data_IF_303984265768
#
_entry.id   IF_303984265768
#
_cell.length_a   1.000
_cell.length_b   1.000
_cell.length_c   1.000
_cell.angle_alpha   90.00
_cell.angle_beta   90.00
_cell.angle_gamma   90.00
#
_symmetry.space_group_name_H-M   'P 1'
#
loop_
_entity.id
_entity.type
_entity.pdbx_description
1 polymer ?
#
# COMPACT_ATOMS: atom_id res chain seq x y z
N UNK A 1 -25.82 -17.08 0.67
CA UNK A 1 -24.36 -17.31 0.30
C UNK A 1 -24.13 -17.41 -1.55
N UNK A 2 -24.25 -15.81 -1.88
CA UNK A 2 -24.53 -15.59 -3.35
C UNK A 2 -23.59 -14.06 -3.58
N UNK A 3 -22.86 -13.77 -2.35
CA UNK A 3 -22.44 -12.38 -2.60
C UNK A 3 -20.96 -12.53 -3.04
N UNK A 4 -19.97 -13.70 -3.15
CA UNK A 4 -18.79 -13.96 -3.84
C UNK A 4 -18.40 -14.11 -4.91
N UNK A 5 -19.63 -13.59 -5.77
CA UNK A 5 -19.16 -14.32 -7.54
C UNK A 5 -18.69 -13.59 -8.29
N UNK A 6 -18.95 -12.27 -8.08
CA UNK A 6 -19.27 -11.14 -9.30
C UNK A 6 -18.35 -9.74 -8.81
N UNK A 7 -17.41 -9.41 -7.68
CA UNK A 7 -16.98 -8.18 -7.85
C UNK A 7 -15.57 -8.39 -8.81
N UNK A 8 -15.74 -8.25 -9.60
CA UNK A 8 -15.02 -7.49 -10.10
C UNK A 8 -13.21 -7.10 -10.22
N UNK A 9 -12.01 -8.26 -10.46
CA UNK A 9 -10.90 -7.86 -9.88
C UNK A 9 -10.16 -6.40 -10.22
N UNK A 10 -11.48 -5.55 -9.37
CA UNK A 10 -11.30 -4.21 -8.94
C UNK A 10 -9.68 -4.21 -7.36
N UNK A 11 -8.57 -3.62 -7.85
CA UNK A 11 -7.49 -2.85 -6.83
C UNK A 11 -8.16 -3.33 -5.52
N UNK A 12 -9.19 -2.37 -5.25
CA UNK A 12 -9.99 -2.24 -3.96
C UNK A 12 -10.24 -3.55 -3.05
N UNK A 13 -10.37 -4.62 -3.53
CA UNK A 13 -9.77 -6.07 -3.14
C UNK A 13 -8.99 -6.40 -2.47
N UNK A 14 -7.74 -5.57 -2.34
CA UNK A 14 -6.38 -5.89 -1.92
C UNK A 14 -6.52 -5.13 -0.38
N UNK A 15 -7.33 -3.63 -0.60
CA UNK A 15 -7.03 -2.74 0.85
C UNK A 15 -7.59 -3.63 2.05
N UNK A 16 -8.34 -4.51 2.31
CA UNK A 16 -8.72 -4.92 3.81
C UNK A 16 -7.30 -4.97 4.42
N UNK A 17 -6.44 -5.94 4.28
CA UNK A 17 -5.25 -5.70 5.13
C UNK A 17 -4.62 -4.86 5.55
N UNK A 18 -4.20 -3.63 4.52
CA UNK A 18 -4.05 -2.26 4.70
C UNK A 18 -4.92 -1.90 5.86
N UNK A 19 -5.98 -2.01 6.15
CA UNK A 19 -7.08 -1.56 6.92
C UNK A 19 -6.70 -2.03 8.22
N UNK A 20 -6.02 -3.23 8.71
CA UNK A 20 -5.67 -3.73 9.55
C UNK A 20 -4.26 -2.95 10.44
N UNK A 21 -3.44 -3.32 9.28
CA UNK A 21 -2.24 -2.44 9.50
C UNK A 21 -2.09 -1.49 9.41
N UNK A 22 -3.11 -0.52 9.15
CA UNK A 22 -3.53 1.17 10.05
C UNK A 22 -3.56 1.33 11.08
N UNK A 23 -4.34 0.16 12.03
CA UNK A 23 -4.58 0.52 13.18
C UNK A 23 -3.61 -0.56 14.33
N UNK A 24 -2.54 -1.08 13.54
CA UNK A 24 -1.91 -2.15 14.14
C UNK A 24 -0.58 -0.87 14.05
N UNK A 25 -0.35 -0.14 13.36
CA UNK A 25 0.54 0.74 13.45
C UNK A 25 1.40 1.62 14.14
N UNK A 26 0.10 2.65 14.55
CA UNK A 26 -0.11 3.64 15.75
C UNK A 26 0.08 2.88 16.78
N UNK A 27 -0.41 1.19 16.96
CA UNK A 27 -0.31 0.50 18.73
C UNK A 27 1.15 0.30 18.57
N UNK A 28 1.88 -0.11 18.34
CA UNK A 28 2.94 -0.54 17.92
C UNK A 28 4.28 0.85 18.21
N UNK A 29 3.39 2.18 18.01
CA UNK A 29 4.76 3.23 17.77
C UNK A 29 4.09 3.45 19.24
N UNK A 30 3.11 3.34 20.07
CA UNK A 30 2.69 4.45 21.39
C UNK A 30 3.11 3.42 22.21
N UNK A 31 2.98 1.85 22.12
CA UNK A 31 3.70 1.17 22.67
C UNK A 31 5.54 1.07 22.82
N UNK A 32 5.74 1.22 21.59
CA UNK A 32 7.22 1.77 22.15
C UNK A 32 7.81 3.25 22.26
N UNK A 33 6.69 4.37 22.55
CA UNK A 33 7.38 5.65 22.82
C UNK A 33 7.10 5.52 24.39
N UNK A 34 6.35 4.92 25.00
CA UNK A 34 6.35 4.75 26.56
C UNK A 34 6.90 3.64 27.35
N UNK A 35 7.38 2.57 26.34
CA UNK A 35 8.36 1.89 26.87
C UNK A 35 10.14 2.01 26.96
N UNK A 36 9.94 3.29 26.32
CA UNK A 36 11.29 3.62 25.74
C UNK A 36 12.13 4.52 27.32
N UNK A 37 12.08 3.93 28.38
CA UNK A 37 12.10 3.93 29.32
C UNK A 37 13.76 3.01 29.95
N UNK A 38 14.76 3.97 30.83
CA UNK A 38 16.10 3.13 30.97
C UNK A 38 15.71 2.25 32.47
N UNK A 39 14.35 2.53 32.90
CA UNK A 39 13.65 1.15 33.75
C UNK A 39 13.21 0.19 33.47
N UNK A 40 12.79 -0.10 32.28
CA UNK A 40 12.33 -1.00 31.85
C UNK A 40 13.19 -2.14 30.93
N UNK A 41 13.24 -3.26 31.19
CA UNK A 41 13.98 -3.83 30.27
C UNK A 41 13.96 -4.16 28.35
N UNK A 42 14.81 -3.40 28.14
CA UNK A 42 14.75 -3.34 26.75
C UNK A 42 14.54 -4.26 25.86
N UNK A 43 13.87 -5.70 25.93
CA UNK A 43 13.54 -6.76 25.57
C UNK A 43 11.80 -6.43 25.64
N UNK A 44 11.48 -5.39 26.78
CA UNK A 44 10.08 -5.37 26.75
C UNK A 44 9.41 -4.56 25.51
N UNK A 45 10.34 -3.29 25.28
CA UNK A 45 10.32 -2.39 23.81
C UNK A 45 10.71 -3.03 22.62
N UNK A 46 11.26 -3.90 22.27
CA UNK A 46 11.49 -5.01 21.02
C UNK A 46 10.23 -5.77 20.88
N UNK A 47 9.65 -6.39 21.89
CA UNK A 47 8.59 -7.29 21.52
C UNK A 47 7.23 -6.29 21.63
N UNK A 48 6.93 -5.25 22.46
CA UNK A 48 6.13 -3.90 21.46
C UNK A 48 6.17 -3.35 20.59
N UNK A 49 7.20 -3.32 20.02
CA UNK A 49 7.26 -2.82 18.37
C UNK A 49 7.23 -3.98 17.44
N UNK A 50 6.85 -5.49 17.99
CA UNK A 50 6.51 -6.56 16.94
C UNK A 50 4.83 -6.18 15.98
N UNK A 51 3.93 -5.12 16.91
CA UNK A 51 2.79 -4.79 15.47
C UNK A 51 3.00 -3.90 14.83
N UNK A 52 4.00 -3.13 15.06
CA UNK A 52 4.29 -2.11 14.38
C UNK A 52 4.88 -3.12 13.24
N UNK A 53 5.91 -3.78 13.05
CA UNK A 53 6.60 -4.55 11.89
C UNK A 53 5.34 -5.19 11.21
N UNK A 54 4.47 -6.17 12.01
CA UNK A 54 3.73 -6.65 11.16
C UNK A 54 2.80 -5.51 10.48
N UNK A 55 2.31 -4.22 11.23
CA UNK A 55 1.75 -3.39 10.78
C UNK A 55 1.81 -2.75 9.26
N UNK A 56 3.40 -2.45 8.88
CA UNK A 56 4.50 -2.34 7.79
C UNK A 56 4.24 -3.10 7.10
N UNK A 57 4.02 -4.43 7.07
CA UNK A 57 3.61 -5.21 5.59
C UNK A 57 2.56 -5.45 5.35
N UNK A 58 2.22 -5.10 5.90
CA UNK A 58 0.31 -5.45 6.29
C UNK A 58 -0.63 -3.89 5.05
N UNK A 59 0.45 -2.76 5.20
CA UNK A 59 0.25 -1.69 4.71
C UNK A 59 0.55 -1.97 3.55
N UNK A 60 2.46 -1.86 3.35
CA UNK A 60 3.08 -2.01 2.28
C UNK A 60 2.90 -2.98 1.31
N UNK A 61 2.54 -3.78 1.14
CA UNK A 61 2.16 -5.00 0.22
C UNK A 61 0.93 -4.99 -0.56
N UNK A 62 -0.20 -4.49 0.21
CA UNK A 62 -1.39 -4.40 -0.39
C UNK A 62 -1.38 -3.19 -1.35
N UNK A 63 -0.98 -2.03 -0.86
CA UNK A 63 -0.82 -1.20 -1.38
C UNK A 63 0.15 -0.82 -2.70
N UNK A 64 1.53 -1.48 -2.70
CA UNK A 64 1.96 -2.13 -4.05
C UNK A 64 1.11 -2.71 -4.64
N UNK A 65 0.56 -3.80 -4.28
CA UNK A 65 -0.19 -4.32 -5.76
C UNK A 65 -1.26 -3.64 -5.97
N UNK A 66 -1.66 -2.67 -5.29
CA UNK A 66 -3.51 -1.53 -5.34
C UNK A 66 -2.73 -0.77 -6.72
N UNK A 67 -1.08 -0.29 -6.14
CA UNK A 67 -0.58 0.54 -7.20
C UNK A 67 -0.39 0.06 -8.49
N UNK A 68 0.13 -1.47 -8.91
CA UNK A 68 0.29 -1.99 -9.96
C UNK A 68 -0.84 -2.25 -10.64
N UNK A 69 -1.60 -2.83 -9.89
CA UNK A 69 -3.14 -2.91 -10.22
C UNK A 69 -3.76 -1.95 -11.03
N UNK A 70 -3.26 -0.58 -10.39
CA UNK A 70 -4.27 0.42 -10.82
C UNK A 70 -3.73 1.31 -12.05
N UNK A 71 -2.51 1.34 -12.33
CA UNK A 71 -1.05 2.16 -12.91
C UNK A 71 -0.47 1.35 -13.69
N UNK A 72 -0.90 -0.07 -13.90
CA UNK A 72 -0.54 -1.26 -14.91
C UNK A 72 0.76 -0.38 -16.08
N UNK A 73 0.65 -0.23 -16.63
CA UNK A 73 1.19 1.01 -17.37
C UNK A 73 2.69 1.78 -16.64
N UNK A 74 2.28 2.42 -16.30
CA UNK A 74 3.24 3.66 -15.56
C UNK A 74 3.60 2.90 -14.27
N UNK A 75 3.00 1.54 -13.94
CA UNK A 75 3.49 0.70 -12.59
C UNK A 75 4.92 0.86 -11.63
N UNK A 76 6.33 0.48 -12.64
CA UNK A 76 6.87 1.06 -12.38
C UNK A 76 7.68 2.29 -11.97
N UNK A 77 7.18 3.06 -13.05
CA UNK A 77 7.38 5.09 -12.78
C UNK A 77 6.34 5.22 -11.01
N UNK A 78 5.29 4.57 -10.80
CA UNK A 78 4.44 5.03 -9.67
C UNK A 78 5.45 4.17 -8.35
N UNK A 79 5.59 3.11 -8.62
CA UNK A 79 6.77 2.38 -7.43
C UNK A 79 7.85 3.02 -7.11
N UNK A 80 8.69 3.02 -8.65
CA UNK A 80 9.51 4.48 -8.54
C UNK A 80 9.34 5.63 -7.54
N UNK A 81 8.74 6.45 -7.90
CA UNK A 81 8.26 7.22 -6.98
C UNK A 81 7.88 7.31 -5.58
N UNK A 82 7.16 6.41 -5.12
CA UNK A 82 6.61 5.45 -4.01
C UNK A 82 7.82 5.30 -3.30
N UNK A 83 9.09 4.84 -3.66
CA UNK A 83 10.43 4.51 -3.06
C UNK A 83 11.32 5.90 -2.81
N UNK A 84 11.37 6.52 -3.71
CA UNK A 84 11.93 8.29 -3.59
C UNK A 84 11.24 8.97 -2.50
N UNK A 85 9.55 8.79 -2.76
CA UNK A 85 9.25 9.75 -1.67
C UNK A 85 9.96 8.83 0.30
N UNK A 86 9.33 8.06 0.17
CA UNK A 86 9.70 6.79 1.50
C UNK A 86 10.87 7.36 1.90
N UNK A 87 12.16 7.04 0.88
CA UNK A 87 13.54 7.34 0.93
C UNK A 87 13.59 9.00 1.52
N UNK A 88 13.32 10.04 0.93
CA UNK A 88 13.16 11.41 1.55
C UNK A 88 12.54 11.69 2.28
N UNK A 89 11.68 11.22 3.04
CA UNK A 89 10.74 11.14 4.33
C UNK A 89 12.21 10.17 5.00
N UNK A 90 12.20 9.41 5.11
CA UNK A 90 13.25 8.81 5.99
C UNK A 90 14.83 9.33 5.83
N UNK A 91 15.20 10.01 4.91
CA UNK A 91 16.17 11.24 4.93
C UNK A 91 16.14 12.54 5.35
N UNK A 92 14.77 12.60 5.54
CA UNK A 92 14.50 14.12 6.19
C UNK A 92 14.69 13.83 7.74
N UNK A 93 13.76 13.29 7.71
CA UNK A 93 13.51 12.85 9.74
C UNK A 93 14.36 12.99 10.74
N UNK A 94 15.52 12.32 10.08
CA UNK A 94 16.82 12.25 11.31
C UNK A 94 17.34 14.05 11.01
N UNK A 95 17.33 14.59 10.05
CA UNK A 95 17.90 15.89 10.67
C UNK A 95 17.50 17.05 11.44
N UNK A 96 16.32 16.56 11.71
CA UNK A 96 15.52 17.37 12.93
C UNK A 96 15.56 16.77 14.31
N UNK A 97 15.79 15.30 14.32
CA UNK A 97 15.38 14.03 15.32
C UNK A 97 16.22 14.67 16.59
N UNK A 98 17.53 14.94 16.46
CA UNK A 98 18.32 15.53 16.96
C UNK A 98 17.87 16.53 18.18
N UNK A 99 17.31 17.32 17.07
CA UNK A 99 16.83 18.65 18.74
C UNK A 99 15.58 18.65 18.77
N UNK A 100 14.92 17.28 17.98
CA UNK A 100 13.26 16.94 18.74
C UNK A 100 13.63 16.24 20.17
N UNK A 101 14.63 15.18 20.33
CA UNK A 101 15.18 14.53 21.56
C UNK A 101 15.54 15.09 22.26
N UNK A 102 16.31 16.40 22.17
CA UNK A 102 17.02 17.38 23.26
C UNK A 102 15.69 17.68 24.20
N UNK A 103 14.96 18.72 23.19
CA UNK A 103 13.54 19.80 23.78
C UNK A 103 12.26 19.20 24.28
N UNK A 104 12.37 17.67 23.94
CA UNK A 104 10.78 16.87 24.02
C UNK A 104 11.12 15.74 25.16
N UNK A 105 12.54 15.48 25.43
CA UNK A 105 12.88 13.91 25.80
C UNK A 105 12.49 12.91 25.27
N UNK A 106 12.82 11.69 25.94
CA UNK A 106 12.59 10.12 25.26
C UNK A 106 11.21 9.47 24.76
N UNK A 107 10.16 10.19 25.50
CA UNK A 107 9.08 9.92 25.56
C UNK A 107 8.12 10.37 24.79
N UNK A 108 7.94 12.08 24.87
CA UNK A 108 7.11 12.73 24.07
C UNK A 108 8.11 13.25 22.71
N UNK A 109 9.39 13.17 22.22
CA UNK A 109 10.13 12.59 20.93
C UNK A 109 9.62 11.37 20.76
N UNK A 110 9.18 10.38 20.66
CA UNK A 110 9.16 9.35 19.80
C UNK A 110 7.46 9.26 19.57
N UNK A 111 6.62 9.64 20.61
CA UNK A 111 5.26 9.55 20.15
C UNK A 111 4.98 10.91 19.25
N UNK A 112 6.18 12.01 18.87
CA UNK A 112 5.70 12.26 17.74
C UNK A 112 5.71 11.79 16.19
N UNK A 113 6.39 10.85 15.92
CA UNK A 113 5.86 9.47 14.81
C UNK A 113 4.67 8.61 15.21
N UNK A 114 4.39 8.59 16.52
CA UNK A 114 2.68 7.97 16.79
C UNK A 114 1.98 8.68 16.47
N UNK A 115 1.66 10.07 16.28
CA UNK A 115 0.93 10.66 16.32
C UNK A 115 0.63 11.31 14.61
N UNK A 116 1.77 11.05 14.15
CA UNK A 116 2.00 11.08 12.65
C UNK A 116 1.16 9.65 11.88
N UNK A 117 1.30 8.77 12.60
CA UNK A 117 0.92 6.99 12.03
C UNK A 117 -0.86 7.52 12.25
N UNK A 118 -1.40 8.36 13.47
CA UNK A 118 -2.23 8.06 13.70
C UNK A 118 -3.37 9.12 12.65
N UNK A 119 -2.26 10.02 12.31
CA UNK A 119 -3.01 11.17 11.62
C UNK A 119 -3.13 10.05 9.73
N UNK A 120 -2.09 9.15 9.51
CA UNK A 120 -1.91 8.90 8.24
C UNK A 120 -3.53 8.18 8.65
N UNK A 121 -3.45 7.14 10.06
CA UNK A 121 -4.55 6.25 10.00
C UNK A 121 -5.68 6.13 9.10
N UNK A 122 -6.58 6.89 8.72
CA UNK A 122 -7.94 7.33 7.94
C UNK A 122 -7.43 7.35 6.28
N UNK A 123 -6.09 7.13 6.13
CA UNK A 123 -5.83 7.12 4.73
C UNK A 123 -6.29 5.75 3.73
N UNK A 124 -6.22 4.62 3.96
CA UNK A 124 -6.41 3.33 3.49
C UNK A 124 -8.04 2.91 3.99
N UNK A 125 -8.33 3.59 5.04
CA UNK A 125 -10.22 3.62 4.69
C UNK A 125 -10.49 4.86 3.86
N UNK A 126 -10.16 6.29 3.74
CA UNK A 126 -10.13 6.76 2.80
C UNK A 126 -10.37 6.07 1.17
N UNK A 127 -9.38 5.76 1.27
CA UNK A 127 -9.42 4.76 -0.44
C UNK A 127 -9.47 3.39 -0.64
N UNK A 128 -10.13 3.33 0.35
CA UNK A 128 -11.55 2.20 -0.11
C UNK A 128 -13.13 2.39 0.21
N UNK A 129 -13.30 3.44 0.07
CA UNK A 129 -14.57 4.11 0.42
C UNK A 129 -14.58 4.99 -1.18
N UNK A 130 -13.17 5.68 -1.85
CA UNK A 130 -13.66 6.83 -2.70
C UNK A 130 -12.23 6.50 -3.91
N UNK A 131 -11.77 5.10 -4.04
CA UNK A 131 -11.09 4.22 -4.89
C UNK A 131 -11.68 4.67 -6.33
N UNK A 132 -12.14 4.60 -6.74
CA UNK A 132 -13.34 4.28 -7.69
C UNK A 132 -13.11 5.81 -8.24
N UNK A 133 -13.46 6.60 -7.11
CA UNK A 133 -13.86 8.30 -7.72
C UNK A 133 -12.49 8.61 -7.78
N UNK A 134 -11.62 8.52 -7.18
CA UNK A 134 -10.17 8.64 -7.38
C UNK A 134 -9.52 8.62 -8.72
N UNK A 135 -9.70 7.45 -9.09
CA UNK A 135 -9.20 6.67 -10.46
C UNK A 135 -9.84 7.21 -12.06
N UNK A 136 -11.21 7.99 -11.73
CA UNK A 136 -11.92 8.61 -12.64
C UNK A 136 -11.36 10.11 -12.98
N UNK A 137 -10.81 10.39 -11.60
CA UNK A 137 -10.19 12.08 -11.50
C UNK A 137 -8.96 11.97 -11.79
N UNK A 138 -8.05 10.73 -12.54
CA UNK A 138 -6.76 11.13 -12.46
C UNK A 138 -6.45 10.85 -14.25
N UNK A 139 -6.36 11.96 -14.60
CA UNK A 139 -5.60 11.52 -16.01
C UNK A 139 -4.82 10.25 -16.61
N UNK A 140 -3.82 10.18 -15.92
CA UNK A 140 -2.89 8.98 -15.63
C UNK A 140 -3.64 7.75 -15.80
N UNK A 141 -4.49 7.40 -14.88
CA UNK A 141 -5.58 6.08 -14.61
C UNK A 141 -6.31 5.97 -15.61
N UNK A 142 -6.83 7.08 -16.07
CA UNK A 142 -7.46 7.05 -17.56
C UNK A 142 -6.95 6.46 -18.78
N UNK A 143 -6.02 7.38 -18.96
CA UNK A 143 -4.99 7.12 -20.15
C UNK A 143 -4.68 5.42 -19.94
N UNK A 144 -4.14 5.15 -18.35
CA UNK A 144 -3.85 3.43 -18.59
C UNK A 144 -4.72 2.65 -19.01
N UNK A 145 -5.68 3.22 -18.83
CA UNK A 145 -7.11 2.26 -18.87
C UNK A 145 -7.45 2.39 -19.85
N UNK A 146 -7.08 3.29 -21.14
CA UNK A 146 -7.69 3.14 -22.21
C UNK A 146 -6.79 2.90 -23.52
N UNK A 147 -5.29 2.69 -22.99
CA UNK A 147 -4.43 2.13 -23.99
C UNK A 147 -4.27 0.60 -23.58
N UNK A 148 -4.68 0.09 -22.21
CA UNK A 148 -4.57 -1.40 -22.16
C UNK A 148 -6.03 -1.68 -23.07
N UNK A 149 -7.07 -0.42 -23.01
CA UNK A 149 -8.36 -1.24 -23.72
C UNK A 149 -8.15 -1.32 -25.23
N UNK A 150 -7.36 -0.31 -25.35
CA UNK A 150 -6.11 -0.55 -26.83
C UNK A 150 -5.69 -1.53 -27.40
N UNK A 151 -4.73 -1.70 -26.24
CA UNK A 151 -3.58 -3.35 -26.31
C UNK A 151 -4.48 -4.45 -26.32
N UNK A 152 -5.23 -4.50 -26.02
CA UNK A 152 -6.12 -5.64 -25.69
C UNK A 152 -7.26 -5.94 -26.74
N UNK A 153 -8.11 -4.80 -27.51
CA UNK A 153 -8.48 -4.60 -28.66
C UNK A 153 -7.54 -4.78 -30.13
N UNK A 154 -6.38 -4.19 -29.88
CA UNK A 154 -4.90 -4.98 -31.03
C UNK A 154 -4.96 -6.68 -30.98
N UNK A 155 -4.70 -6.76 -29.77
CA UNK A 155 -4.31 -8.45 -29.50
C UNK A 155 -5.59 -9.44 -29.89
N UNK A 156 -6.73 -8.56 -29.59
CA UNK A 156 -8.02 -9.47 -29.87
C UNK A 156 -8.03 -9.31 -31.59
N UNK A 157 -7.56 -8.73 -32.28
CA UNK A 157 -7.91 -8.23 -33.63
C UNK A 157 -6.22 -8.98 -34.72
N UNK A 158 -5.14 -8.95 -33.46
CA UNK A 158 -4.00 -9.95 -34.36
C UNK A 158 -4.16 -11.45 -33.70
N UNK A 159 -5.10 -12.12 -32.69
CA UNK A 159 -5.29 -13.08 -32.36
C UNK A 159 -5.41 -14.08 -34.15
N UNK A 160 -4.16 -14.62 -34.64
CA UNK A 160 -4.82 -15.75 -36.02
C UNK A 160 -5.88 -16.45 -35.36
N UNK A 161 -7.07 -16.14 -36.56
CA UNK A 161 -8.12 -17.36 -36.18
C UNK A 161 -7.29 -18.98 -37.00
N UNK A 162 -7.59 -19.36 -35.52
CA UNK A 162 -6.84 -20.92 -35.72
C UNK A 162 -7.46 -21.35 -36.42
N UNK A 163 -6.82 -21.98 -37.49
CA UNK A 163 -7.47 -22.97 -38.21
C UNK A 163 -8.03 -24.52 -38.03
N UNK A 164 -8.94 -24.59 -37.32
CA UNK A 164 -10.03 -25.63 -37.47
C UNK A 164 -9.88 -26.65 -38.84
N UNK A 165 -8.64 -27.21 -38.58
CA UNK A 165 -8.89 -28.49 -39.52
C UNK A 165 -7.66 -29.55 -38.93
N UNK A 166 -8.29 -31.09 -38.05
CA UNK A 166 -7.63 -32.19 -38.79
C UNK A 166 -7.87 -32.59 -38.06
N UNK A 167 -8.89 -33.42 -37.53
CA UNK A 167 -8.84 -34.94 -37.13
C UNK A 167 -10.43 -35.42 -36.85
N UNK A 168 -11.37 -35.53 -38.01
CA UNK A 168 -11.96 -36.26 -38.38
C UNK A 168 -11.61 -37.35 -39.48
N UNK A 169 -11.61 -38.42 -38.83
CA UNK A 169 -10.53 -39.89 -39.24
C UNK A 169 -11.49 -40.67 -40.84
N UNK A 170 -10.70 -41.44 -41.47
CA UNK A 170 -11.12 -41.67 -42.57
C UNK A 170 -10.92 -43.47 -41.79
N UNK A 171 -12.55 -44.34 -41.90
CA UNK A 171 -12.62 -45.24 -41.92
C UNK A 171 -13.75 -46.10 -41.43
#
# INVERSE_FOLDING_TARGET
MKLFLAKTATAESRLPPAMLGSIALPIGMFCFAWTNCPSIHWAVSIVLSAPFGFGCILVVLPVVNYLIDSYTIFAASVLAASAILRSVLAAAFPLFTNQMYTNLGIHWASSVPAFLTVLCMPFPFVMYRYGASLRMKCKYTFEAAEMMKRMQQNQKEQAPATPSNEGADSK
#
